data_IF_874366243114
#
_entry.id   IF_874366243114
#
_cell.length_a   1.000
_cell.length_b   1.000
_cell.length_c   1.000
_cell.angle_alpha   90.00
_cell.angle_beta   90.00
_cell.angle_gamma   90.00
#
_symmetry.space_group_name_H-M   'P 1'
#
loop_
_entity.id
_entity.type
_entity.pdbx_description
1 polymer ?
#
# COMPACT_ATOMS: atom_id res chain seq x y z
N UNK A 1 -22.33 25.66 -2.55
CA UNK A 1 -23.85 26.55 -2.82
C UNK A 1 -23.85 27.22 -1.46
N UNK A 2 -23.14 27.48 -0.51
CA UNK A 2 -23.50 28.72 0.22
C UNK A 2 -24.36 28.33 1.41
N UNK A 3 -24.99 27.62 1.43
CA UNK A 3 -25.92 27.64 2.41
C UNK A 3 -25.51 26.46 3.44
N UNK A 4 -26.06 26.89 4.89
CA UNK A 4 -25.61 26.68 5.91
C UNK A 4 -26.23 25.79 6.91
N UNK A 5 -25.71 24.66 7.42
CA UNK A 5 -26.84 23.69 8.30
C UNK A 5 -25.98 24.04 9.63
N UNK A 6 -27.06 23.84 10.85
CA UNK A 6 -26.97 23.86 12.09
C UNK A 6 -27.23 22.33 12.73
N UNK A 7 -26.75 22.01 13.24
CA UNK A 7 -26.82 20.46 14.10
C UNK A 7 -26.29 20.37 15.53
N UNK A 8 -26.65 19.63 16.41
CA UNK A 8 -25.76 19.42 18.08
C UNK A 8 -24.94 18.62 17.65
N UNK A 9 -25.19 17.37 16.87
CA UNK A 9 -24.24 16.50 16.46
C UNK A 9 -23.95 16.53 14.48
N UNK A 10 -22.47 16.30 14.36
CA UNK A 10 -21.88 16.35 13.01
C UNK A 10 -21.20 15.15 12.74
N UNK A 11 -21.58 14.34 12.07
CA UNK A 11 -21.13 12.86 11.73
C UNK A 11 -20.32 13.58 10.40
N UNK A 12 -18.89 12.94 10.26
CA UNK A 12 -17.54 12.61 9.28
C UNK A 12 -17.55 12.22 8.82
N UNK A 13 -17.88 10.99 7.60
CA UNK A 13 -17.87 9.66 7.12
C UNK A 13 -16.96 9.95 5.90
N UNK A 14 -15.97 10.37 5.75
CA UNK A 14 -16.08 10.58 4.10
C UNK A 14 -15.08 9.40 3.89
N UNK A 15 -14.65 8.81 2.78
CA UNK A 15 -13.98 7.50 2.30
C UNK A 15 -12.52 8.44 2.01
N UNK A 16 -11.67 7.43 1.54
CA UNK A 16 -10.36 7.70 1.27
C UNK A 16 -9.70 9.00 0.42
N UNK A 17 -10.80 8.61 -0.63
CA UNK A 17 -10.80 10.43 -1.48
C UNK A 17 -11.11 11.79 -0.69
N UNK A 18 -12.09 11.02 0.01
CA UNK A 18 -12.19 12.93 0.88
C UNK A 18 -11.23 13.33 2.15
N UNK A 19 -10.10 12.37 2.27
CA UNK A 19 -9.46 12.30 3.34
C UNK A 19 -8.53 14.04 3.23
N UNK A 20 -8.08 14.11 2.26
CA UNK A 20 -7.14 15.37 1.49
C UNK A 20 -8.07 16.33 2.28
N UNK A 21 -9.54 16.85 1.57
CA UNK A 21 -9.98 17.75 1.79
C UNK A 21 -10.40 17.81 3.38
N UNK A 22 -11.10 16.39 4.32
CA UNK A 22 -11.08 16.63 5.62
C UNK A 22 -9.58 17.11 6.63
N UNK A 23 -8.41 16.67 6.09
CA UNK A 23 -6.83 17.19 6.37
C UNK A 23 -7.06 18.74 6.34
N UNK A 24 -7.23 19.36 5.48
CA UNK A 24 -7.97 21.02 5.78
C UNK A 24 -9.11 21.42 6.11
N UNK A 25 -10.08 20.97 6.64
CA UNK A 25 -10.87 20.94 7.40
C UNK A 25 -10.10 21.11 9.21
N UNK A 26 -9.31 20.00 9.09
CA UNK A 26 -8.97 19.54 10.35
C UNK A 26 -7.84 20.80 10.76
N UNK A 27 -6.75 21.49 9.96
CA UNK A 27 -6.14 22.16 9.78
C UNK A 27 -6.70 23.68 9.98
N UNK A 28 -7.81 23.99 9.25
CA UNK A 28 -8.73 25.21 9.22
C UNK A 28 -9.22 25.16 10.46
N UNK A 29 -9.26 24.21 11.25
CA UNK A 29 -10.62 24.34 12.38
C UNK A 29 -9.59 24.41 14.18
N UNK A 30 -8.85 23.78 13.67
CA UNK A 30 -7.75 23.29 15.45
C UNK A 30 -8.29 21.84 15.49
N UNK A 31 -8.92 21.13 14.37
CA UNK A 31 -9.35 19.48 15.04
C UNK A 31 -7.83 18.73 14.95
N UNK A 32 -7.39 18.42 16.04
CA UNK A 32 -6.53 17.18 16.27
C UNK A 32 -6.16 16.04 15.50
N UNK A 33 -5.11 15.92 14.83
CA UNK A 33 -4.52 15.18 13.98
C UNK A 33 -3.39 14.52 14.54
N UNK A 34 -2.83 13.18 14.82
CA UNK A 34 -1.24 12.84 14.45
C UNK A 34 -1.28 12.02 12.40
N UNK A 35 0.51 12.09 13.18
CA UNK A 35 1.17 11.82 11.89
C UNK A 35 0.46 10.34 11.59
N UNK A 36 -0.04 9.65 9.94
CA UNK A 36 -0.26 8.40 9.43
C UNK A 36 0.82 7.98 9.37
N UNK A 37 1.30 6.61 9.00
CA UNK A 37 1.97 5.56 8.53
C UNK A 37 2.03 5.95 7.18
N UNK A 38 3.02 5.75 6.44
CA UNK A 38 2.86 5.55 5.07
C UNK A 38 3.81 3.95 4.61
N UNK A 39 2.74 3.14 3.85
CA UNK A 39 3.38 1.91 3.74
C UNK A 39 3.95 2.06 2.11
N UNK A 40 5.58 1.50 1.76
CA UNK A 40 5.81 1.90 0.52
C UNK A 40 6.73 0.66 -0.20
N UNK A 41 6.71 0.47 -1.06
CA UNK A 41 7.18 -1.20 -1.57
C UNK A 41 7.38 -1.29 -2.68
N UNK A 42 6.96 -2.68 -2.95
CA UNK A 42 7.45 -3.33 -4.42
C UNK A 42 5.99 -4.70 -4.31
N UNK A 43 5.42 -4.65 -5.57
CA UNK A 43 4.59 -5.87 -6.23
C UNK A 43 5.61 -6.99 -6.34
N UNK A 44 5.42 -7.70 -5.88
CA UNK A 44 6.44 -9.37 -6.26
C UNK A 44 5.75 -10.36 -6.52
N UNK A 45 5.99 -10.94 -8.29
CA UNK A 45 5.38 -11.65 -8.70
C UNK A 45 6.04 -12.83 -9.43
N UNK A 46 6.11 -14.26 -8.75
CA UNK A 46 6.53 -15.57 -8.71
C UNK A 46 5.78 -16.60 -9.51
N UNK A 47 6.30 -17.79 -9.55
CA UNK A 47 5.15 -18.74 -10.43
C UNK A 47 4.35 -19.12 -8.90
N UNK A 48 3.22 -19.65 -9.32
CA UNK A 48 2.11 -20.36 -8.63
C UNK A 48 3.16 -21.59 -7.77
N UNK A 49 3.67 -22.33 -8.10
CA UNK A 49 4.13 -23.34 -7.60
C UNK A 49 4.87 -22.92 -6.46
N UNK A 50 5.30 -21.57 -6.43
CA UNK A 50 6.35 -21.28 -5.07
C UNK A 50 5.85 -20.78 -4.05
N UNK A 51 4.15 -19.96 -4.04
CA UNK A 51 3.51 -19.74 -3.23
C UNK A 51 2.32 -21.18 -3.12
N UNK A 52 2.54 -22.21 -3.42
CA UNK A 52 1.53 -22.94 -3.47
C UNK A 52 0.80 -23.43 -1.86
N UNK A 53 1.77 -24.05 -1.31
CA UNK A 53 1.68 -24.25 -0.25
C UNK A 53 1.15 -23.59 0.57
N UNK A 54 1.28 -22.16 0.82
CA UNK A 54 0.54 -20.98 1.26
C UNK A 54 -0.88 -20.58 1.16
N UNK A 55 -1.21 -20.52 -0.43
CA UNK A 55 -2.56 -19.93 -0.77
C UNK A 55 -3.39 -21.34 -0.79
N UNK A 56 -3.20 -22.38 -0.46
CA UNK A 56 -3.81 -23.60 -0.77
C UNK A 56 -4.07 -23.63 1.06
N UNK A 57 -3.27 -23.24 1.99
CA UNK A 57 -4.05 -23.30 3.51
C UNK A 57 -4.86 -21.84 3.97
N UNK A 58 -4.14 -20.87 3.23
CA UNK A 58 -4.39 -19.41 3.71
C UNK A 58 -5.33 -18.69 3.15
N UNK A 59 -6.16 -17.94 2.88
CA UNK A 59 -7.18 -17.34 1.90
C UNK A 59 -6.45 -15.81 1.51
N UNK A 60 -5.62 -15.45 2.77
CA UNK A 60 -4.49 -14.25 2.63
C UNK A 60 -3.48 -14.62 3.53
N UNK A 61 -2.12 -14.92 2.97
CA UNK A 61 -0.90 -15.03 4.06
C UNK A 61 -0.38 -13.23 4.75
N UNK A 62 -0.76 -13.05 5.99
CA UNK A 62 -0.33 -11.64 6.67
C UNK A 62 0.79 -12.15 7.29
N UNK A 63 2.04 -12.03 6.54
CA UNK A 63 3.23 -11.98 7.29
C UNK A 63 3.87 -10.76 7.76
N UNK A 64 4.66 -10.64 8.51
CA UNK A 64 5.22 -9.21 9.20
C UNK A 64 6.50 -9.81 9.80
N UNK A 65 7.58 -9.21 9.31
CA UNK A 65 8.78 -8.93 9.69
C UNK A 65 9.75 -7.95 10.39
N UNK A 66 10.34 -7.95 11.36
CA UNK A 66 10.90 -7.01 11.70
C UNK A 66 12.26 -7.14 10.61
N UNK A 67 13.26 -6.17 9.98
CA UNK A 67 14.33 -6.07 9.30
C UNK A 67 15.56 -6.22 10.25
N UNK A 68 16.60 -7.16 10.63
CA UNK A 68 17.76 -6.81 11.07
C UNK A 68 18.65 -5.75 11.57
N UNK A 69 18.90 -4.88 9.66
CA UNK A 69 19.59 -4.25 10.10
C UNK A 69 18.72 -2.56 10.63
N UNK A 70 17.75 -2.34 9.95
CA UNK A 70 16.99 -1.09 10.52
C UNK A 70 15.82 -1.20 11.28
N UNK A 71 15.02 -2.57 11.89
CA UNK A 71 14.15 -2.54 12.78
C UNK A 71 13.03 -2.22 12.12
N UNK A 72 12.89 -1.90 10.50
CA UNK A 72 11.81 -1.35 10.03
C UNK A 72 10.57 -2.93 10.04
N UNK A 73 9.12 -2.69 9.81
CA UNK A 73 8.57 -3.41 9.96
C UNK A 73 8.34 -3.47 8.48
N UNK A 74 8.18 -4.50 7.71
CA UNK A 74 8.03 -5.26 6.57
C UNK A 74 7.00 -6.29 6.54
N UNK A 75 5.87 -6.22 5.40
CA UNK A 75 4.69 -7.02 5.16
C UNK A 75 4.13 -7.46 3.88
N UNK A 76 3.89 -8.96 3.87
CA UNK A 76 3.11 -9.38 2.90
C UNK A 76 1.91 -8.70 2.85
N UNK A 77 1.05 -8.40 1.76
CA UNK A 77 -0.10 -7.46 1.87
C UNK A 77 -0.90 -7.72 0.47
N UNK A 78 -1.94 -8.10 0.34
CA UNK A 78 -2.82 -8.58 -0.76
C UNK A 78 -2.12 -9.76 -1.98
N UNK A 79 -1.95 -10.80 -1.18
CA UNK A 79 -1.69 -11.62 -2.06
C UNK A 79 -2.55 -12.27 -3.37
N UNK A 80 -2.22 -12.90 -4.39
CA UNK A 80 -3.29 -12.92 -5.04
C UNK A 80 -2.91 -14.08 -5.89
N UNK A 81 -3.34 -15.24 -6.21
CA UNK A 81 -3.20 -16.30 -6.51
C UNK A 81 -3.49 -16.93 -8.04
N UNK A 82 -2.90 -17.37 -8.80
CA UNK A 82 -3.34 -17.26 -10.12
C UNK A 82 -3.71 -15.77 -11.23
N UNK A 83 -3.11 -14.96 -10.15
CA UNK A 83 -3.64 -13.27 -10.72
C UNK A 83 -2.99 -12.46 -11.75
N UNK A 84 -3.04 -11.45 -11.79
CA UNK A 84 -1.65 -10.74 -12.62
C UNK A 84 -1.99 -9.10 -11.96
N UNK A 85 -0.41 -8.95 -12.20
CA UNK A 85 -0.44 -7.26 -11.81
C UNK A 85 -0.68 -6.34 -12.51
N UNK A 86 -0.99 -5.27 -12.07
CA UNK A 86 -2.12 -4.74 -12.70
C UNK A 86 -1.50 -2.54 -12.35
N UNK A 87 -1.60 -1.80 -13.01
CA UNK A 87 -1.50 -0.63 -12.52
C UNK A 87 -2.76 0.76 -12.09
N UNK A 88 -2.97 1.05 -10.84
CA UNK A 88 -3.45 1.64 -10.34
C UNK A 88 -3.87 3.08 -10.66
N UNK A 89 -4.41 4.13 -11.27
CA UNK A 89 -4.14 5.47 -11.15
C UNK A 89 -4.84 6.37 -10.27
N UNK A 90 -4.28 7.21 -9.56
CA UNK A 90 -5.01 8.39 -9.02
C UNK A 90 -5.46 9.58 -9.92
N UNK A 91 -6.32 10.62 -9.42
CA UNK A 91 -6.69 11.56 -9.57
C UNK A 91 -5.42 12.69 -10.35
N UNK A 92 -4.43 12.40 -9.67
CA UNK A 92 -3.34 13.29 -10.17
C UNK A 92 -2.38 12.65 -11.40
N UNK A 93 -2.76 11.59 -12.03
CA UNK A 93 -2.07 11.01 -12.67
C UNK A 93 -0.96 10.00 -12.25
N UNK A 94 -1.18 9.75 -11.40
CA UNK A 94 0.08 9.15 -10.38
C UNK A 94 -0.43 7.59 -10.79
N UNK A 95 0.62 6.91 -11.24
CA UNK A 95 0.34 5.60 -11.11
C UNK A 95 1.43 4.56 -10.17
N UNK A 96 0.58 3.92 -9.78
CA UNK A 96 0.73 3.21 -8.85
C UNK A 96 0.71 1.48 -9.24
N UNK A 97 1.34 0.69 -8.44
CA UNK A 97 1.13 -1.12 -9.13
C UNK A 97 0.32 -1.73 -8.12
N UNK A 98 -0.04 -2.26 -8.55
CA UNK A 98 -1.38 -3.20 -7.57
C UNK A 98 -1.73 -4.50 -8.44
N UNK A 99 -2.14 -5.47 -7.89
CA UNK A 99 -2.73 -6.91 -8.13
C UNK A 99 -4.49 -7.27 -8.26
N UNK A 100 -4.38 -8.10 -9.20
CA UNK A 100 -5.99 -8.54 -9.42
C UNK A 100 -6.09 -9.70 -9.28
N UNK A 101 -7.09 -10.63 -8.54
CA UNK A 101 -6.96 -12.12 -8.79
C UNK A 101 -8.43 -12.54 -9.42
N UNK A 102 -8.54 -13.67 -10.53
CA UNK A 102 -9.99 -13.82 -11.01
C UNK A 102 -10.42 -14.75 -10.30
N UNK A 103 -11.90 -15.08 -10.35
CA UNK A 103 -12.65 -15.84 -10.49
C UNK A 103 -12.97 -16.72 -11.34
N UNK A 104 -12.84 -16.46 -12.54
CA UNK A 104 -13.06 -17.15 -13.65
C UNK A 104 -11.61 -17.91 -14.03
N UNK A 105 -11.09 -19.39 -14.12
CA UNK A 105 -10.53 -20.01 -14.40
C UNK A 105 -10.12 -19.93 -16.24
N UNK A 106 -10.82 -19.17 -16.81
CA UNK A 106 -10.18 -18.63 -18.23
C UNK A 106 -8.75 -17.48 -18.11
N UNK A 107 -9.22 -16.63 -16.97
CA UNK A 107 -8.58 -15.15 -16.67
C UNK A 107 -7.40 -15.95 -15.88
N UNK A 108 -6.97 -16.70 -14.85
CA UNK A 108 -5.94 -17.04 -14.38
C UNK A 108 -4.96 -16.95 -14.57
N UNK A 109 -3.78 -16.61 -14.53
CA UNK A 109 -2.52 -16.41 -14.74
C UNK A 109 -1.63 -17.75 -14.49
N UNK A 110 -0.50 -18.26 -14.52
CA UNK A 110 0.69 -19.27 -13.94
C UNK A 110 1.48 -18.41 -13.19
N UNK A 111 1.16 -17.40 -12.61
CA UNK A 111 1.97 -16.42 -11.35
C UNK A 111 1.13 -15.90 -10.42
N UNK A 112 1.53 -16.60 -9.02
CA UNK A 112 1.14 -15.28 -7.99
C UNK A 112 1.78 -13.75 -7.83
N UNK A 113 1.13 -12.75 -7.12
CA UNK A 113 1.50 -11.34 -7.06
C UNK A 113 1.19 -11.17 -5.21
N UNK A 114 1.65 -10.46 -4.91
CA UNK A 114 1.87 -9.95 -3.64
C UNK A 114 2.68 -8.75 -3.29
N UNK A 115 2.19 -7.86 -2.23
CA UNK A 115 2.85 -6.82 -1.99
C UNK A 115 3.92 -6.73 -0.63
N UNK A 116 5.09 -6.24 -1.07
CA UNK A 116 5.66 -6.03 0.13
C UNK A 116 5.93 -4.87 0.07
N UNK A 117 5.52 -4.50 1.17
CA UNK A 117 5.06 -3.50 2.11
C UNK A 117 5.99 -2.73 2.85
N UNK A 118 7.40 -1.73 3.27
CA UNK A 118 7.89 -1.08 4.55
C UNK A 118 7.37 0.35 4.75
N UNK A 119 6.80 -0.58 6.15
CA UNK A 119 6.02 0.80 7.26
C UNK A 119 7.36 2.17 7.78
N UNK A 120 6.64 2.98 7.08
CA UNK A 120 7.26 4.55 7.50
C UNK A 120 6.53 5.30 8.90
N UNK A 121 7.02 5.83 9.93
CA UNK A 121 6.63 6.69 10.58
C UNK A 121 7.93 7.85 10.12
N UNK A 122 7.14 9.10 10.62
CA UNK A 122 8.01 9.83 10.50
C UNK A 122 7.54 10.91 12.04
N UNK A 123 8.49 11.49 12.53
CA UNK A 123 8.56 12.36 13.46
C UNK A 123 8.84 14.38 12.94
N UNK A 124 8.44 14.94 14.32
CA UNK A 124 8.91 16.46 13.02
C UNK A 124 9.78 16.43 13.38
N UNK A 125 10.29 17.67 12.18
CA UNK A 125 9.05 18.24 12.06
C UNK A 125 8.33 17.96 10.45
N UNK A 126 8.64 16.92 10.19
CA UNK A 126 8.07 16.56 8.86
C UNK A 126 6.68 15.38 9.16
N UNK A 127 5.39 16.08 8.62
CA UNK A 127 4.20 15.80 8.92
C UNK A 127 3.00 15.75 7.42
N UNK A 128 3.82 14.86 6.47
CA UNK A 128 3.06 14.87 5.31
C UNK A 128 3.50 13.86 4.79
N UNK A 129 3.20 12.24 5.37
CA UNK A 129 3.80 11.44 4.54
C UNK A 129 3.07 10.75 4.00
N UNK A 130 2.12 11.15 3.32
CA UNK A 130 1.15 10.67 2.07
C UNK A 130 1.95 11.59 1.07
N UNK A 131 2.89 12.89 1.00
CA UNK A 131 3.22 13.29 0.05
C UNK A 131 5.07 12.57 0.17
N UNK A 132 5.48 11.77 0.96
CA UNK A 132 6.94 11.13 0.85
C UNK A 132 6.30 10.48 0.21
N UNK A 133 5.15 9.21 -0.12
CA UNK A 133 5.27 8.31 -0.62
C UNK A 133 4.49 8.63 -2.15
N UNK A 134 3.80 9.68 -1.90
CA UNK A 134 3.46 10.35 -3.91
C UNK A 134 5.34 10.92 -4.60
N UNK A 135 6.15 11.51 -3.74
CA UNK A 135 7.19 11.87 -4.48
C UNK A 135 8.14 10.99 -4.98
N UNK A 136 7.88 9.44 -3.58
CA UNK A 136 8.57 8.23 -4.69
C UNK A 136 8.24 7.49 -5.65
N UNK A 137 6.49 7.68 -5.52
CA UNK A 137 6.02 7.05 -7.06
C UNK A 137 6.23 7.98 -7.84
N UNK A 138 6.12 9.33 -8.01
CA UNK A 138 6.49 10.30 -8.79
C UNK A 138 7.70 9.96 -9.45
N UNK A 139 8.84 9.99 -8.75
CA UNK A 139 10.19 9.63 -9.20
C UNK A 139 10.31 7.93 -9.89
N UNK A 140 9.32 7.07 -9.62
CA UNK A 140 9.31 5.63 -10.55
C UNK A 140 8.80 6.09 -11.88
N UNK A 141 7.51 6.93 -12.10
CA UNK A 141 6.61 6.92 -13.02
C UNK A 141 7.90 8.30 -13.95
N UNK A 142 8.66 8.75 -13.67
CA UNK A 142 9.55 9.70 -13.98
C UNK A 142 10.30 8.51 -14.77
N UNK A 143 10.65 7.65 -13.96
CA UNK A 143 11.77 7.07 -15.13
C UNK A 143 11.06 6.13 -16.24
N UNK A 144 9.68 5.92 -16.06
CA UNK A 144 9.25 4.57 -16.71
C UNK A 144 8.36 5.21 -17.44
N UNK A 145 8.09 6.79 -17.86
CA UNK A 145 7.41 7.38 -18.68
C UNK A 145 6.21 7.41 -17.94
N UNK A 146 5.40 7.10 -16.99
CA UNK A 146 4.08 7.28 -16.49
C UNK A 146 3.64 6.02 -15.99
N UNK A 147 4.39 4.93 -16.20
CA UNK A 147 4.30 3.16 -16.00
C UNK A 147 4.94 2.75 -15.31
N UNK A 148 4.78 1.50 -14.82
CA UNK A 148 5.05 0.55 -13.98
C UNK A 148 6.52 0.70 -14.08
N UNK A 149 7.63 0.82 -13.30
CA UNK A 149 9.04 -0.11 -13.45
C UNK A 149 8.72 -1.23 -12.84
N UNK A 150 10.01 -2.44 -13.90
CA UNK A 150 9.90 -3.80 -13.87
C UNK A 150 11.81 -4.33 -13.43
N UNK A 151 12.01 -4.74 -12.11
CA UNK A 151 13.33 -5.09 -12.13
C UNK A 151 13.49 -6.82 -12.04
N UNK A 152 14.21 -7.60 -12.30
CA UNK A 152 14.15 -8.97 -11.87
C UNK A 152 15.22 -9.06 -10.52
N UNK A 153 14.77 -9.71 -9.32
CA UNK A 153 15.02 -9.56 -7.97
C UNK A 153 16.65 -9.85 -7.89
N UNK A 154 17.32 -10.58 -9.21
CA UNK A 154 18.93 -10.95 -9.23
C UNK A 154 19.54 -9.65 -9.90
N UNK A 155 19.00 -8.71 -10.54
CA UNK A 155 19.42 -7.61 -11.15
C UNK A 155 19.14 -6.23 -9.72
N UNK A 156 17.94 -6.53 -8.84
CA UNK A 156 18.08 -5.45 -7.69
C UNK A 156 18.84 -5.91 -7.09
N UNK A 157 19.52 -7.33 -6.44
CA UNK A 157 20.63 -7.14 -5.87
C UNK A 157 21.67 -6.97 -6.04
N UNK A 158 21.91 -7.23 -7.49
CA UNK A 158 23.88 -6.32 -8.06
C UNK A 158 23.57 -4.84 -8.16
N UNK A 159 22.67 -4.51 -7.66
CA UNK A 159 22.20 -2.71 -8.16
C UNK A 159 22.74 -2.54 -9.65
N UNK A 160 21.64 -2.96 -10.46
CA UNK A 160 21.50 -3.20 -11.96
C UNK A 160 20.33 -3.04 -12.63
N UNK A 161 20.51 -1.85 -13.27
CA UNK A 161 19.13 -2.17 -14.48
C UNK A 161 18.87 -3.56 -14.57
N UNK A 162 17.41 -3.93 -14.80
CA UNK A 162 16.75 -5.08 -15.85
C UNK A 162 16.93 -4.57 -17.23
N UNK A 163 16.93 -5.43 -18.16
CA UNK A 163 16.74 -5.25 -19.37
C UNK A 163 15.86 -6.60 -20.40
N UNK A 164 15.41 -5.76 -21.55
CA UNK A 164 14.45 -6.43 -22.40
C UNK A 164 14.98 -8.25 -22.74
N UNK A 165 16.20 -8.08 -22.70
CA UNK A 165 16.77 -9.23 -22.91
C UNK A 165 17.52 -10.06 -22.42
N UNK A 166 17.35 -9.54 -20.59
CA UNK A 166 17.21 -10.43 -19.85
C UNK A 166 16.05 -10.71 -18.79
N UNK A 167 14.88 -10.23 -19.02
CA UNK A 167 13.44 -10.41 -19.09
C UNK A 167 13.01 -11.85 -20.16
N UNK A 168 13.29 -11.48 -21.91
CA UNK A 168 13.16 -12.66 -22.88
C UNK A 168 13.72 -13.98 -21.95
N UNK A 169 14.98 -13.77 -21.31
CA UNK A 169 15.54 -15.22 -20.76
C UNK A 169 14.72 -15.86 -19.38
N UNK A 170 13.66 -15.01 -18.74
CA UNK A 170 13.40 -15.56 -17.43
C UNK A 170 12.33 -16.34 -17.64
N UNK A 171 12.69 -17.42 -16.69
CA UNK A 171 11.38 -18.12 -16.35
C UNK A 171 9.79 -17.95 -16.03
N UNK A 172 9.85 -16.55 -15.23
CA UNK A 172 8.64 -15.88 -14.76
C UNK A 172 8.41 -14.82 -16.04
N UNK A 173 6.95 -15.14 -17.07
CA UNK A 173 6.63 -13.94 -17.51
C UNK A 173 5.71 -12.79 -17.19
N UNK A 174 6.20 -11.65 -17.22
CA UNK A 174 5.32 -10.36 -16.51
C UNK A 174 3.82 -10.66 -16.76
N UNK A 175 2.77 -10.53 -16.22
CA UNK A 175 1.50 -10.62 -15.88
C UNK A 175 1.25 -8.51 -16.98
N UNK A 176 1.93 -7.72 -15.92
CA UNK A 176 1.57 -6.78 -16.68
C UNK A 176 2.58 -6.09 -17.48
N UNK A 177 2.30 -6.02 -19.23
CA UNK A 177 2.50 -6.54 -20.44
C UNK A 177 3.44 -4.69 -20.63
N UNK A 178 2.87 -3.84 -19.88
CA UNK A 178 3.73 -2.52 -20.14
C UNK A 178 4.80 -2.08 -19.34
N UNK A 179 4.97 -2.67 -18.25
CA UNK A 179 5.83 -2.83 -17.50
C UNK A 179 6.93 -2.45 -17.82
N UNK A 180 8.00 -1.63 -17.58
CA UNK A 180 9.25 -0.93 -18.20
C UNK A 180 10.42 -1.52 -17.04
N UNK A 181 11.08 -2.23 -18.16
CA UNK A 181 12.51 -2.54 -17.08
C UNK A 181 13.50 -1.91 -16.71
N UNK A 182 13.31 -1.71 -15.30
CA UNK A 182 14.63 -0.38 -14.90
C UNK A 182 15.37 -0.93 -13.78
N UNK A 183 15.35 -0.01 -13.25
CA UNK A 183 16.34 0.38 -11.66
C UNK A 183 15.81 0.78 -10.48
N UNK A 184 15.36 -0.07 -9.58
CA UNK A 184 14.74 0.31 -8.45
C UNK A 184 15.27 1.10 -7.59
N UNK A 185 16.55 1.08 -7.85
CA UNK A 185 17.35 1.82 -6.75
C UNK A 185 17.56 2.83 -7.02
N UNK A 186 17.38 3.21 -8.38
CA UNK A 186 17.00 4.80 -8.58
C UNK A 186 15.67 5.46 -8.21
N UNK A 187 14.74 4.74 -7.80
CA UNK A 187 13.65 5.41 -6.81
C UNK A 187 13.74 5.14 -5.69
N UNK A 188 13.94 4.22 -5.20
CA UNK A 188 13.77 3.78 -3.72
C UNK A 188 15.03 4.12 -2.61
N UNK A 189 14.92 5.19 -1.60
CA UNK A 189 15.76 5.15 -0.84
C UNK A 189 16.56 3.41 -0.25
N UNK A 190 17.88 3.68 -0.02
CA UNK A 190 18.92 2.66 0.43
C UNK A 190 17.79 1.78 1.69
N UNK A 191 17.56 2.54 2.46
CA UNK A 191 16.86 1.73 3.59
C UNK A 191 15.39 0.90 3.31
N UNK A 192 15.00 1.60 2.23
CA UNK A 192 13.63 0.54 1.95
C UNK A 192 14.40 -0.91 1.04
N UNK A 193 15.23 -0.45 0.02
CA UNK A 193 15.94 -1.58 -0.65
C UNK A 193 16.33 -2.98 -0.05
N UNK A 194 16.95 -2.29 1.17
CA UNK A 194 17.40 -3.03 2.08
C UNK A 194 16.82 -4.19 2.72
N UNK A 195 15.38 -3.26 3.37
CA UNK A 195 14.01 -4.06 4.08
C UNK A 195 13.69 -4.99 3.07
N UNK A 196 13.36 -4.50 1.63
CA UNK A 196 12.70 -5.01 1.24
C UNK A 196 13.54 -6.57 0.41
N UNK A 197 14.62 -6.73 0.30
CA UNK A 197 16.09 -7.77 0.48
C UNK A 197 15.83 -8.66 1.80
N UNK A 198 16.27 -7.72 2.96
CA UNK A 198 15.62 -9.01 3.87
C UNK A 198 14.30 -9.34 4.15
N UNK A 199 13.71 -9.27 3.58
CA UNK A 199 11.85 -9.74 3.59
C UNK A 199 12.27 -10.88 2.43
N UNK A 200 12.40 -10.91 1.53
CA UNK A 200 12.72 -11.83 0.65
C UNK A 200 13.51 -13.05 1.15
N UNK A 201 14.25 -12.73 1.60
CA UNK A 201 15.22 -13.46 1.85
C UNK A 201 14.93 -14.39 3.30
N UNK A 202 14.47 -13.65 4.41
CA UNK A 202 13.45 -14.06 5.44
C UNK A 202 12.37 -14.95 4.52
N UNK A 203 11.38 -14.54 3.92
CA UNK A 203 10.20 -15.38 2.89
C UNK A 203 10.49 -16.51 2.31
N UNK A 204 12.02 -17.07 1.46
CA UNK A 204 12.45 -17.90 1.20
C UNK A 204 12.57 -19.12 2.19
N UNK A 205 12.49 -18.90 3.15
CA UNK A 205 12.87 -20.04 4.14
C UNK A 205 11.22 -20.45 4.59
N UNK A 206 10.60 -19.56 4.01
CA UNK A 206 9.02 -20.46 4.29
C UNK A 206 8.47 -21.05 3.10
N UNK A 207 9.17 -20.47 1.78
CA UNK A 207 8.55 -20.36 0.82
C UNK A 207 9.58 -20.62 -0.24
N UNK A 208 10.46 -21.69 -0.20
CA UNK A 208 11.62 -21.50 -0.86
C UNK A 208 11.73 -21.20 -2.51
N UNK A 209 12.30 -20.57 -3.01
CA UNK A 209 12.11 -20.12 -4.68
C UNK A 209 11.82 -18.59 -4.56
N UNK A 210 11.35 -18.15 -3.62
CA UNK A 210 11.05 -16.58 -3.84
C UNK A 210 12.21 -15.78 -3.73
N UNK A 211 13.10 -16.04 -3.72
CA UNK A 211 14.38 -15.32 -3.74
C UNK A 211 15.31 -15.87 -4.59
N UNK A 212 14.78 -16.66 -5.37
CA UNK A 212 14.98 -16.28 -7.03
C UNK A 212 15.46 -14.68 -7.88
N UNK A 213 16.42 -15.30 -8.40
CA UNK A 213 17.06 -14.22 -9.47
C UNK A 213 15.95 -13.87 -10.57
N UNK A 214 15.21 -14.56 -10.87
CA UNK A 214 13.92 -14.81 -12.08
C UNK A 214 12.92 -13.88 -11.15
N UNK A 215 12.52 -13.91 -10.14
CA UNK A 215 11.89 -13.18 -9.29
C UNK A 215 11.57 -11.58 -9.70
N UNK A 216 10.40 -11.36 -10.14
CA UNK A 216 9.87 -10.01 -10.43
C UNK A 216 9.56 -9.29 -9.55
N UNK A 217 10.11 -7.74 -9.39
CA UNK A 217 9.51 -6.84 -8.89
C UNK A 217 9.50 -5.49 -9.13
N UNK A 218 7.92 -5.30 -9.51
CA UNK A 218 7.50 -3.95 -9.45
C UNK A 218 7.20 -2.61 -9.21
N UNK A 219 7.53 -1.90 -9.12
CA UNK A 219 7.42 -0.33 -8.44
C UNK A 219 7.07 0.84 -9.13
N UNK A 220 6.22 1.51 -8.23
CA UNK A 220 6.14 1.79 -6.48
C UNK A 220 4.79 1.47 -6.30
N UNK A 221 4.86 0.27 -5.08
CA UNK A 221 3.36 0.11 -4.74
C UNK A 221 3.74 0.93 -3.48
N UNK A 222 2.66 1.83 -3.18
CA UNK A 222 2.37 2.74 -1.64
C UNK A 222 1.11 2.34 -1.53
N UNK A 223 0.63 2.48 -0.45
CA UNK A 223 -1.09 2.75 0.35
C UNK A 223 -0.77 3.70 1.14
N UNK A 224 -1.56 4.55 1.24
CA UNK A 224 -1.52 6.00 1.65
C UNK A 224 -2.48 5.67 2.82
N UNK A 225 -2.35 6.55 3.76
CA UNK A 225 -3.03 6.12 5.46
C UNK A 225 -3.43 7.90 5.21
N UNK A 226 -4.70 8.34 5.73
CA UNK A 226 -4.69 9.95 6.05
C UNK A 226 -3.90 9.96 7.34
N UNK A 227 -3.91 10.90 7.66
CA UNK A 227 -3.50 11.93 8.57
C UNK A 227 -4.93 11.51 10.23
N UNK A 228 -4.52 10.07 11.11
CA UNK A 228 -5.21 9.91 11.97
C UNK A 228 -6.02 11.23 12.95
N UNK A 229 -7.43 11.47 12.71
CA UNK A 229 -7.72 11.97 13.15
C UNK A 229 -8.10 11.69 15.05
N UNK A 230 -7.77 12.43 16.20
CA UNK A 230 -7.59 12.79 17.27
C UNK A 230 -8.94 12.20 18.20
N UNK A 231 -9.41 11.30 18.40
CA UNK A 231 -10.94 10.79 19.18
C UNK A 231 -11.17 10.18 19.88
N UNK A 232 -12.13 10.75 21.40
CA UNK A 232 -12.44 9.79 21.93
C UNK A 232 -12.99 8.43 21.84
N UNK A 233 -13.56 7.76 23.15
CA UNK A 233 -14.06 6.67 22.58
C UNK A 233 -15.14 6.62 21.90
N UNK A 234 -15.94 7.37 21.68
CA UNK A 234 -16.95 7.69 21.38
C UNK A 234 -17.14 8.86 19.80
N UNK A 235 -15.75 8.22 19.57
CA UNK A 235 -15.52 9.00 18.18
C UNK A 235 -15.48 10.73 18.11
N UNK A 236 -15.87 11.41 19.43
CA UNK A 236 -16.11 12.60 18.47
C UNK A 236 -14.30 13.08 19.20
N UNK A 237 -14.26 14.38 18.15
CA UNK A 237 -12.95 14.67 18.30
C UNK A 237 -12.89 15.92 19.37
N UNK A 238 -11.77 17.03 19.59
CA UNK A 238 -11.66 17.83 20.48
C UNK A 238 -12.79 19.00 20.37
N UNK A 239 -13.39 19.20 19.10
CA UNK A 239 -14.43 19.73 18.89
C UNK A 239 -15.58 19.26 19.38
N UNK A 240 -16.28 19.93 20.25
CA UNK A 240 -17.83 19.15 21.07
C UNK A 240 -18.95 18.85 19.62
N UNK A 241 -19.35 17.63 19.69
CA UNK A 241 -20.93 17.38 18.85
C UNK A 241 -20.08 17.27 17.26
N UNK A 242 -18.65 17.14 17.46
CA UNK A 242 -17.59 16.73 15.88
C UNK A 242 -17.46 15.33 16.01
N UNK A 243 -18.26 14.23 15.54
CA UNK A 243 -17.53 12.82 15.59
C UNK A 243 -17.05 12.47 14.04
N UNK A 244 -16.42 11.50 14.06
CA UNK A 244 -15.61 11.19 12.09
C UNK A 244 -15.36 9.99 12.54
N UNK A 245 -15.46 9.04 11.39
CA UNK A 245 -15.48 8.07 11.32
C UNK A 245 -15.03 7.25 9.76
N UNK A 246 -14.72 6.02 9.70
CA UNK A 246 -14.36 5.19 8.74
C UNK A 246 -12.80 5.93 8.48
N UNK A 247 -12.57 5.16 6.78
CA UNK A 247 -10.98 5.18 6.44
C UNK A 247 -10.39 6.60 6.11
N UNK A 248 -11.61 7.76 5.60
CA UNK A 248 -10.72 9.06 5.39
C UNK A 248 -10.48 9.74 7.08
N UNK A 249 -11.07 9.50 8.01
CA UNK A 249 -10.12 9.75 9.26
C UNK A 249 -9.02 8.73 9.81
N UNK A 250 -8.97 8.01 9.16
CA UNK A 250 -7.52 7.23 9.47
C UNK A 250 -7.94 5.94 10.65
N UNK A 251 -9.44 6.03 10.78
CA UNK A 251 -9.80 5.07 11.73
C UNK A 251 -10.45 3.66 11.62
N UNK A 252 -10.76 3.22 10.44
CA UNK A 252 -10.60 2.16 10.11
C UNK A 252 -9.73 2.10 8.93
N UNK A 253 -9.48 0.58 8.45
CA UNK A 253 -9.05 0.16 6.82
C UNK A 253 -9.50 -0.76 6.46
N UNK A 254 -10.99 -0.84 6.28
CA UNK A 254 -11.50 -1.95 5.70
C UNK A 254 -13.39 -1.79 6.11
N UNK A 255 -14.15 -2.21 5.00
CA UNK A 255 -15.75 -1.79 4.74
C UNK A 255 -15.70 -2.57 6.30
N UNK A 256 -15.70 -3.60 6.48
CA UNK A 256 -16.24 -4.53 7.64
C UNK A 256 -16.27 -3.71 9.11
N UNK A 257 -14.85 -3.09 9.07
CA UNK A 257 -14.32 -2.26 10.22
C UNK A 257 -15.15 -0.72 10.38
N UNK A 258 -15.44 -0.57 9.47
CA UNK A 258 -16.08 1.14 8.68
C UNK A 258 -17.46 1.14 8.90
N UNK A 259 -17.94 -0.52 9.08
CA UNK A 259 -19.46 -0.32 9.29
C UNK A 259 -20.05 -0.49 10.62
N UNK A 260 -19.11 -1.24 11.08
CA UNK A 260 -18.75 -1.54 12.65
C UNK A 260 -18.60 -0.02 13.03
N UNK A 261 -17.84 0.78 12.49
CA UNK A 261 -17.09 1.88 13.30
C UNK A 261 -18.66 2.75 13.52
N UNK A 262 -19.35 2.81 12.20
CA UNK A 262 -20.30 3.92 11.90
C UNK A 262 -21.11 3.15 12.61
N UNK A 263 -21.97 2.47 12.99
CA UNK A 263 -22.80 1.61 13.88
C UNK A 263 -22.55 1.79 15.55
N UNK A 264 -21.33 2.00 15.79
CA UNK A 264 -20.97 2.32 17.30
C UNK A 264 -21.01 3.99 17.11
N UNK A 265 -20.53 4.62 16.48
CA UNK A 265 -21.02 6.33 16.39
C UNK A 265 -22.20 6.53 16.58
N UNK A 266 -23.27 6.21 15.90
CA UNK A 266 -24.49 6.16 15.60
C UNK A 266 -25.58 5.93 17.47
N UNK A 267 -24.86 4.54 17.43
CA UNK A 267 -25.12 4.12 18.83
C UNK A 267 -24.72 5.09 20.03
N UNK A 268 -23.58 5.40 19.68
CA UNK A 268 -23.12 6.63 21.13
C UNK A 268 -23.82 8.21 20.69
N UNK A 269 -24.68 8.66 20.07
CA UNK A 269 -25.13 9.63 19.51
C UNK A 269 -26.89 9.58 19.76
N UNK A 270 -27.62 7.91 20.33
CA UNK A 270 -28.86 7.52 20.40
C UNK A 270 -29.26 7.69 21.62
N UNK A 271 -27.69 7.04 22.63
CA UNK A 271 -27.51 6.31 23.81
C UNK A 271 -27.70 7.65 24.79
N UNK A 272 -27.49 8.94 23.98
CA UNK A 272 -26.92 10.41 24.82
C UNK A 272 -28.37 11.10 25.46
#
# INVERSE_FOLDING_TARGET
>A
DGESFYAPEIVVGVGREGSGWFADICKKHGIETRNGTVDVGVRVEVRDEIMKELNEKLYEAKLVYYTPTFDDKVRVFCTNPSGEVATEYYDDGLAVVNGHAYKSRDMKTNNTNFALLVSKNFTEPFRSPIEYGKHIARLGNMLSGGKILLQRYGDFRRGRRTTDERLVRNNIVPTLKDAVPGDLSLVFPHRIMVAIDEMIQALDKVTPGIASDETLLYGVEVKFYSNKVVVNQEFETNLPGLRTMGDGASITRGLQQASANGLWVARCILEK
#
